data_IF_086181735489
#
_entry.id   IF_086181735489
#
_cell.length_a   1.000
_cell.length_b   1.000
_cell.length_c   1.000
_cell.angle_alpha   90.00
_cell.angle_beta   90.00
_cell.angle_gamma   90.00
#
_symmetry.space_group_name_H-M   'P 1'
#
loop_
_entity.id
_entity.type
_entity.pdbx_description
1 polymer ?
#
# COMPACT_ATOMS: atom_id res chain seq x y z
N UNK A 1 -38.72 -13.80 14.25
CA UNK A 1 -37.27 -14.26 13.75
C UNK A 1 -36.81 -14.98 12.33
N UNK A 2 -37.13 -14.06 12.05
CA UNK A 2 -37.08 -14.15 10.08
C UNK A 2 -35.77 -13.86 9.29
N UNK A 3 -35.02 -14.90 9.20
CA UNK A 3 -33.75 -14.86 7.76
C UNK A 3 -34.56 -13.95 6.76
N UNK A 4 -34.10 -12.20 6.48
CA UNK A 4 -34.35 -11.32 5.92
C UNK A 4 -32.99 -11.26 5.16
N UNK A 5 -32.93 -12.47 3.97
CA UNK A 5 -32.58 -12.42 2.80
C UNK A 5 -30.96 -12.22 2.25
N UNK A 6 -30.62 -13.61 2.07
CA UNK A 6 -29.29 -13.82 1.42
C UNK A 6 -29.95 -12.95 0.33
N UNK A 7 -29.07 -12.13 -0.08
CA UNK A 7 -29.38 -11.08 -1.11
C UNK A 7 -28.41 -11.68 -2.24
N UNK A 8 -29.29 -11.92 -3.63
CA UNK A 8 -29.04 -11.84 -4.75
C UNK A 8 -27.47 -11.62 -4.88
N UNK A 9 -26.51 -12.51 -5.66
CA UNK A 9 -25.36 -11.91 -5.56
C UNK A 9 -25.20 -10.30 -6.16
N UNK A 10 -24.40 -10.21 -4.81
CA UNK A 10 -24.15 -8.71 -4.92
C UNK A 10 -22.51 -8.63 -5.62
N UNK A 11 -22.63 -7.97 -7.00
CA UNK A 11 -21.70 -7.76 -8.11
C UNK A 11 -20.64 -6.68 -7.44
N UNK A 12 -19.34 -7.29 -7.19
CA UNK A 12 -18.48 -6.87 -6.30
C UNK A 12 -17.18 -6.30 -7.30
N UNK A 13 -16.85 -4.93 -7.03
CA UNK A 13 -16.08 -4.17 -8.11
C UNK A 13 -14.77 -3.74 -7.25
N UNK A 14 -13.95 -4.15 -7.46
CA UNK A 14 -12.71 -3.64 -6.69
C UNK A 14 -11.52 -2.96 -7.91
N UNK A 15 -10.84 -1.75 -7.38
CA UNK A 15 -10.50 -1.39 -8.11
C UNK A 15 -8.58 -0.72 -7.56
N UNK A 16 -7.82 -1.50 -8.64
CA UNK A 16 -6.31 -1.26 -8.24
C UNK A 16 -5.84 -0.04 -9.02
N UNK A 17 -4.81 0.70 -8.60
CA UNK A 17 -3.99 1.57 -9.08
C UNK A 17 -2.51 1.18 -8.53
N UNK A 18 -2.12 0.61 -7.92
CA UNK A 18 -0.65 0.13 -7.37
C UNK A 18 -1.02 -1.27 -6.62
N UNK A 19 0.86 -1.75 -7.70
CA UNK A 19 0.84 -3.20 -6.89
C UNK A 19 0.14 -3.85 -5.45
N UNK A 20 0.60 -2.59 -4.62
CA UNK A 20 0.69 -2.90 -3.28
C UNK A 20 -1.33 -3.24 -3.17
N UNK A 21 -1.91 -2.41 -3.55
CA UNK A 21 -3.36 -2.43 -3.50
C UNK A 21 -3.91 -3.38 -3.87
N UNK A 22 -3.53 -3.93 -5.24
CA UNK A 22 -3.94 -5.74 -5.55
C UNK A 22 -3.62 -6.72 -4.58
N UNK A 23 -2.77 -6.54 -3.96
CA UNK A 23 -2.11 -7.50 -3.24
C UNK A 23 -3.09 -7.30 -1.74
N UNK A 24 -3.21 -6.44 -1.55
CA UNK A 24 -4.52 -6.14 -0.21
C UNK A 24 -6.02 -6.53 -0.63
N UNK A 25 -6.34 -6.40 -2.09
CA UNK A 25 -7.40 -6.59 -2.68
C UNK A 25 -7.78 -8.76 -2.62
N UNK A 26 -6.54 -8.95 -3.05
CA UNK A 26 -6.28 -10.39 -3.05
C UNK A 26 -6.70 -10.88 -1.14
N UNK A 27 -5.70 -10.21 -0.74
CA UNK A 27 -5.62 -10.85 0.84
C UNK A 27 -7.15 -10.68 1.62
N UNK A 28 -8.28 -9.37 1.18
CA UNK A 28 -9.14 -9.19 1.33
C UNK A 28 -10.32 -9.83 0.86
N UNK A 29 -9.80 -10.43 -0.61
CA UNK A 29 -10.64 -11.45 -1.11
C UNK A 29 -10.92 -12.86 -0.42
N UNK A 30 -9.62 -13.47 0.05
CA UNK A 30 -9.41 -14.43 0.50
C UNK A 30 -9.84 -14.78 1.82
N UNK A 31 -10.00 -14.23 2.68
CA UNK A 31 -10.45 -13.45 4.19
C UNK A 31 -11.65 -13.55 3.81
N UNK A 32 -12.41 -13.12 2.85
CA UNK A 32 -13.87 -12.72 3.29
C UNK A 32 -14.77 -13.92 2.90
N UNK A 33 -13.99 -14.89 2.22
CA UNK A 33 -14.60 -16.43 2.36
C UNK A 33 -16.20 -16.46 2.16
N UNK A 34 -16.69 -15.50 1.84
CA UNK A 34 -18.79 -15.83 1.87
C UNK A 34 -18.79 -16.27 0.61
N UNK A 35 -19.34 -17.18 0.30
CA UNK A 35 -19.83 -18.16 -1.00
C UNK A 35 -20.08 -17.54 -2.10
N UNK A 36 -20.26 -16.41 -1.84
CA UNK A 36 -20.90 -15.07 -2.82
C UNK A 36 -19.65 -14.14 -3.44
N UNK A 37 -18.68 -14.46 -3.53
CA UNK A 37 -17.33 -13.57 -3.86
C UNK A 37 -17.26 -13.97 -5.46
N UNK A 38 -17.89 -15.29 -6.18
CA UNK A 38 -18.21 -15.45 -7.59
C UNK A 38 -18.06 -14.08 -8.35
N UNK A 39 -18.64 -13.39 -7.88
CA UNK A 39 -18.51 -12.24 -8.62
C UNK A 39 -17.90 -10.81 -8.77
N UNK A 40 -16.40 -11.48 -7.67
CA UNK A 40 -15.60 -10.35 -7.70
C UNK A 40 -14.84 -9.98 -9.09
N UNK A 41 -15.03 -8.72 -9.35
CA UNK A 41 -14.34 -8.03 -10.58
C UNK A 41 -12.92 -7.04 -10.43
N UNK A 42 -12.09 -7.23 -10.16
CA UNK A 42 -10.81 -6.24 -10.46
C UNK A 42 -10.62 -5.43 -11.81
N UNK A 43 -11.10 -4.11 -11.56
CA UNK A 43 -10.22 -3.06 -12.35
C UNK A 43 -9.28 -2.33 -11.80
N UNK A 44 -8.07 -2.86 -12.90
CA UNK A 44 -6.82 -2.24 -12.65
C UNK A 44 -6.86 -1.03 -13.38
N UNK A 45 -6.47 0.09 -12.85
CA UNK A 45 -6.46 1.57 -13.50
C UNK A 45 -4.77 1.81 -13.54
N UNK A 46 -3.91 1.33 -14.65
CA UNK A 46 -2.63 1.43 -14.17
C UNK A 46 -2.01 2.80 -14.13
N UNK A 47 -0.81 2.86 -13.67
CA UNK A 47 -0.12 4.38 -13.84
C UNK A 47 0.55 4.21 -14.74
N UNK A 48 1.71 5.76 -15.37
CA UNK A 48 1.87 5.92 -16.72
C UNK A 48 3.50 5.19 -15.99
N UNK A 49 4.19 5.38 -15.03
CA UNK A 49 5.45 5.04 -14.68
C UNK A 49 5.46 3.11 -14.84
N UNK A 50 6.48 2.58 -16.27
CA UNK A 50 6.72 1.55 -16.22
C UNK A 50 7.24 0.20 -15.71
N UNK A 51 7.85 0.98 -14.34
CA UNK A 51 8.05 -0.32 -13.54
C UNK A 51 6.65 -0.77 -13.01
N UNK A 52 6.07 0.15 -12.63
CA UNK A 52 4.88 -0.04 -11.91
C UNK A 52 3.76 -0.61 -12.65
N UNK A 53 3.71 -0.27 -14.03
CA UNK A 53 3.10 -1.27 -15.06
C UNK A 53 3.19 -2.54 -15.09
N UNK A 54 4.42 -2.36 -15.08
CA UNK A 54 5.15 -4.15 -15.15
C UNK A 54 4.63 -4.78 -13.70
N UNK A 55 4.79 -4.41 -12.53
CA UNK A 55 4.39 -5.41 -11.34
C UNK A 55 3.12 -5.54 -11.41
N UNK A 56 2.12 -4.66 -11.80
CA UNK A 56 0.82 -4.76 -11.88
C UNK A 56 0.54 -5.54 -12.76
N UNK A 57 1.39 -5.81 -14.05
CA UNK A 57 0.84 -6.50 -14.52
C UNK A 57 1.03 -8.12 -14.45
N UNK A 58 2.21 -8.26 -13.66
CA UNK A 58 2.47 -9.34 -12.95
C UNK A 58 1.70 -9.87 -11.77
N UNK A 59 1.12 -8.72 -11.31
CA UNK A 59 -0.04 -9.04 -9.98
C UNK A 59 -1.77 -9.26 -10.73
N UNK A 60 -1.05 -8.99 -11.85
CA UNK A 60 -2.85 -9.18 -12.55
C UNK A 60 -3.44 -10.68 -13.23
N UNK A 61 -1.94 -11.62 -13.39
CA UNK A 61 -1.59 -12.57 -13.68
C UNK A 61 -1.73 -13.32 -12.22
N UNK A 62 -1.21 -13.12 -11.12
CA UNK A 62 -1.68 -13.59 -10.32
C UNK A 62 -3.28 -13.82 -9.48
N UNK A 63 -3.74 -12.50 -9.65
CA UNK A 63 -5.21 -12.52 -9.64
C UNK A 63 -6.04 -13.16 -10.79
N UNK A 64 -6.07 -13.21 -11.68
CA UNK A 64 -6.01 -14.19 -12.80
C UNK A 64 -5.91 -15.74 -12.41
N UNK A 65 -4.80 -15.66 -11.97
CA UNK A 65 -4.75 -17.33 -11.44
C UNK A 65 -5.57 -18.17 -9.87
N UNK A 66 -5.78 -17.21 -9.09
CA UNK A 66 -6.55 -16.96 -7.93
C UNK A 66 -8.19 -17.20 -8.51
N UNK A 67 -8.73 -17.52 -9.44
CA UNK A 67 -10.18 -17.15 -10.29
C UNK A 67 -10.88 -16.00 -10.53
N UNK A 68 -9.70 -14.65 -10.87
CA UNK A 68 -10.56 -13.53 -10.39
C UNK A 68 -10.54 -12.92 -11.35
N UNK A 69 -11.63 -12.29 -12.04
CA UNK A 69 -11.97 -11.85 -13.35
C UNK A 69 -11.41 -10.14 -13.30
N UNK A 70 -9.99 -9.79 -14.00
CA UNK A 70 -9.20 -9.03 -14.60
C UNK A 70 -9.83 -7.99 -15.70
N UNK A 71 -9.72 -6.80 -15.50
CA UNK A 71 -10.18 -5.80 -16.53
C UNK A 71 -9.23 -4.87 -16.23
N UNK A 72 -8.54 -4.48 -17.51
CA UNK A 72 -7.04 -3.29 -17.62
C UNK A 72 -8.08 -2.06 -18.44
N UNK A 73 -8.03 -1.09 -17.88
CA UNK A 73 -8.62 0.03 -18.05
C UNK A 73 -7.47 1.45 -18.39
N UNK A 74 -7.44 1.75 -19.64
CA UNK A 74 -6.26 2.92 -19.54
C UNK A 74 -7.52 4.20 -19.05
N UNK A 75 -7.33 4.43 -18.17
CA UNK A 75 -7.99 5.70 -17.43
C UNK A 75 -7.15 6.90 -17.40
N UNK A 76 -5.95 6.83 -17.64
CA UNK A 76 -4.72 7.89 -17.56
C UNK A 76 -4.59 8.12 -19.19
N UNK A 77 -4.97 7.37 -20.00
CA UNK A 77 -4.36 7.97 -21.24
C UNK A 77 -5.24 9.24 -21.97
N UNK A 78 -4.77 9.82 -22.93
CA UNK A 78 -5.39 11.27 -23.44
C UNK A 78 -6.51 11.03 -23.24
N UNK A 79 -7.41 12.34 -22.99
CA UNK A 79 -8.57 13.23 -22.91
C UNK A 79 -9.64 12.10 -23.44
N UNK A 80 -9.60 11.65 -24.31
CA UNK A 80 -10.70 11.44 -25.23
C UNK A 80 -11.04 9.54 -25.19
N UNK A 81 -9.54 9.00 -24.75
CA UNK A 81 -9.75 7.97 -24.18
C UNK A 81 -10.25 7.44 -22.98
N UNK A 82 -9.54 8.17 -22.44
CA UNK A 82 -9.67 8.17 -20.34
C UNK A 82 -11.17 8.61 -20.58
N UNK A 83 -11.85 9.43 -21.24
CA UNK A 83 -13.37 9.53 -20.67
C UNK A 83 -14.15 8.18 -21.06
N UNK A 84 -13.63 7.68 -22.34
CA UNK A 84 -14.56 6.44 -22.27
C UNK A 84 -14.17 5.47 -22.23
N UNK A 85 -13.15 5.23 -20.89
CA UNK A 85 -12.63 4.08 -20.24
C UNK A 85 -13.46 4.24 -18.99
N UNK A 86 -13.71 5.06 -18.50
CA UNK A 86 -14.40 5.89 -17.09
C UNK A 86 -16.28 6.01 -17.43
N UNK A 87 -16.65 6.29 -18.78
CA UNK A 87 -17.95 6.19 -19.23
C UNK A 87 -18.20 4.57 -18.99
N UNK A 88 -17.51 3.74 -19.26
CA UNK A 88 -17.90 2.30 -19.61
C UNK A 88 -18.04 1.65 -18.20
N UNK A 89 -17.31 2.42 -17.01
CA UNK A 89 -17.41 1.55 -15.44
C UNK A 89 -19.03 2.38 -15.19
N UNK A 90 -19.31 3.34 -15.82
CA UNK A 90 -21.01 4.41 -15.07
C UNK A 90 -21.91 2.92 -14.51
N UNK A 91 -21.96 2.24 -15.39
CA UNK A 91 -23.32 1.36 -15.39
C UNK A 91 -22.78 0.30 -14.11
N UNK A 92 -21.64 -0.51 -14.60
CA UNK A 92 -21.21 -1.09 -13.39
C UNK A 92 -20.90 -0.50 -11.92
N UNK A 93 -20.63 0.36 -11.58
CA UNK A 93 -20.28 1.70 -10.44
C UNK A 93 -21.70 1.73 -9.95
N UNK A 94 -22.62 1.78 -11.16
CA UNK A 94 -24.02 1.99 -10.00
C UNK A 94 -25.06 0.79 -9.78
N UNK A 95 -24.72 -0.39 -10.31
CA UNK A 95 -25.15 -1.75 -10.07
C UNK A 95 -24.39 -2.18 -8.65
N UNK A 96 -23.06 -2.00 -8.58
CA UNK A 96 -22.10 -2.33 -7.39
C UNK A 96 -22.83 -2.17 -6.33
N UNK A 97 -22.95 -4.07 -5.47
CA UNK A 97 -23.49 -3.89 -4.31
C UNK A 97 -22.33 -3.78 -3.09
N UNK A 98 -21.05 -3.99 -3.61
CA UNK A 98 -20.00 -4.06 -2.98
C UNK A 98 -18.66 -3.15 -3.86
N UNK A 99 -18.07 -1.99 -3.46
CA UNK A 99 -16.70 -1.18 -3.89
C UNK A 99 -15.57 -1.94 -2.85
N UNK A 100 -14.77 -2.04 -3.17
CA UNK A 100 -13.50 -1.94 -2.78
C UNK A 100 -12.11 -1.56 -3.54
N UNK A 101 -11.95 -0.47 -2.86
CA UNK A 101 -10.65 0.29 -2.94
C UNK A 101 -9.37 0.34 -2.49
N UNK A 102 -8.35 0.90 -2.90
CA UNK A 102 -7.03 1.36 -2.34
C UNK A 102 -7.33 2.61 -1.67
N UNK A 103 -6.68 3.97 -2.58
CA UNK A 103 -6.69 5.17 -1.91
C UNK A 103 -7.70 5.74 -1.74
N UNK A 104 -8.62 6.04 -0.76
CA UNK A 104 -9.61 7.23 -0.96
C UNK A 104 -9.13 8.92 -1.73
N UNK A 105 -8.03 9.11 -2.12
CA UNK A 105 -7.37 10.27 -1.94
C UNK A 105 -7.53 10.55 -3.47
N UNK A 106 -7.46 9.35 -4.46
CA UNK A 106 -7.36 9.17 -5.39
C UNK A 106 -8.50 10.00 -6.36
N UNK A 107 -7.74 11.11 -7.36
CA UNK A 107 -9.15 11.51 -7.68
C UNK A 107 -9.49 10.89 -9.21
N UNK A 108 -9.53 9.55 -9.25
CA UNK A 108 -9.81 8.61 -10.61
C UNK A 108 -11.02 7.92 -9.32
N UNK A 109 -10.97 7.27 -8.41
CA UNK A 109 -11.01 6.52 -7.71
C UNK A 109 -12.60 7.84 -6.82
N UNK A 110 -12.47 8.92 -6.66
CA UNK A 110 -13.01 10.21 -5.83
C UNK A 110 -14.41 10.29 -7.21
N UNK A 111 -13.62 10.66 -8.51
CA UNK A 111 -14.97 10.53 -9.51
C UNK A 111 -15.79 9.22 -9.85
N UNK A 112 -15.23 7.87 -9.73
CA UNK A 112 -15.82 6.23 -9.68
C UNK A 112 -17.08 6.94 -8.27
N UNK A 113 -16.43 6.66 -6.76
CA UNK A 113 -17.45 7.23 -6.24
C UNK A 113 -18.76 8.31 -6.16
N UNK A 114 -18.17 9.13 -6.38
CA UNK A 114 -19.31 10.22 -6.98
C UNK A 114 -20.53 9.62 -7.72
N UNK A 115 -20.01 8.30 -8.68
CA UNK A 115 -20.75 7.90 -9.87
C UNK A 115 -21.38 6.33 -8.92
N UNK A 116 -21.29 5.90 -7.83
CA UNK A 116 -21.52 4.57 -7.25
C UNK A 116 -23.06 4.73 -6.60
N UNK A 117 -23.92 3.72 -6.89
CA UNK A 117 -25.78 3.64 -5.88
C UNK A 117 -25.60 4.15 -4.31
N UNK A 118 -26.28 5.07 -4.13
CA UNK A 118 -26.46 5.45 -2.74
C UNK A 118 -26.47 4.16 -1.79
N UNK A 119 -27.00 2.99 -2.03
CA UNK A 119 -26.61 2.30 -0.73
C UNK A 119 -25.57 0.65 -0.73
N UNK A 120 -24.82 1.39 -1.82
CA UNK A 120 -23.45 0.49 -1.89
C UNK A 120 -22.08 0.64 -0.66
N UNK A 121 -22.04 -0.85 0.07
CA UNK A 121 -20.98 -0.93 0.60
C UNK A 121 -19.55 -0.63 0.08
N UNK A 122 -18.70 -0.48 1.20
CA UNK A 122 -17.24 -0.04 0.92
C UNK A 122 -16.22 -0.82 1.54
N UNK A 123 -15.27 -1.23 1.28
CA UNK A 123 -14.07 -1.43 1.75
C UNK A 123 -12.81 -1.05 1.17
N UNK A 124 -11.96 -0.22 1.85
CA UNK A 124 -11.10 0.49 1.94
C UNK A 124 -9.70 -0.64 2.46
N UNK A 125 -9.23 -0.88 1.12
CA UNK A 125 -7.98 -1.99 1.26
C UNK A 125 -6.63 -0.98 1.52
N UNK A 126 -5.46 -1.43 2.30
CA UNK A 126 -4.48 -0.71 2.82
C UNK A 126 -3.50 -0.46 1.57
N UNK A 127 -3.36 0.56 0.93
CA UNK A 127 -2.19 1.47 0.61
C UNK A 127 -1.03 1.88 0.45
N UNK A 128 -0.64 1.49 1.98
CA UNK A 128 0.61 2.10 2.85
C UNK A 128 0.12 3.20 3.71
N UNK A 129 0.53 4.37 3.70
CA UNK A 129 0.91 5.53 3.97
C UNK A 129 -0.53 6.45 4.00
N UNK A 130 -1.33 6.17 2.93
CA UNK A 130 -2.22 6.75 2.35
C UNK A 130 -3.35 6.69 3.10
N UNK A 131 -4.08 5.28 3.94
CA UNK A 131 -4.26 4.54 4.54
C UNK A 131 -4.76 4.89 5.90
N UNK A 132 -3.41 5.09 6.94
CA UNK A 132 -3.28 5.51 8.01
C UNK A 132 -3.41 7.26 7.98
N UNK A 133 -3.53 7.80 7.13
CA UNK A 133 -3.71 9.42 6.65
C UNK A 133 -5.29 9.44 6.81
N UNK A 134 -5.38 8.41 5.80
CA UNK A 134 -7.21 8.15 5.69
C UNK A 134 -7.96 8.41 7.10
N UNK A 135 -7.22 7.34 8.42
CA UNK A 135 -7.38 6.79 9.16
C UNK A 135 -7.29 7.30 10.48
N UNK A 136 -6.34 8.73 10.19
CA UNK A 136 -6.28 9.67 11.12
C UNK A 136 -7.31 11.10 10.95
N UNK A 137 -7.52 11.04 9.63
CA UNK A 137 -8.50 12.42 9.22
C UNK A 137 -10.06 11.67 9.78
N UNK A 138 -10.42 10.50 9.73
CA UNK A 138 -11.43 10.18 9.78
C UNK A 138 -11.76 9.90 11.18
N UNK A 139 -11.05 9.87 12.20
CA UNK A 139 -10.46 9.67 13.47
C UNK A 139 -11.20 11.35 14.21
N UNK A 140 -10.27 12.22 13.27
CA UNK A 140 -10.49 13.29 14.12
C UNK A 140 -12.07 14.62 13.27
N UNK A 141 -12.65 13.37 12.53
CA UNK A 141 -13.87 14.19 11.89
C UNK A 141 -13.42 15.33 11.39
N UNK A 142 -12.16 15.06 10.14
CA UNK A 142 -11.82 16.40 9.62
C UNK A 142 -11.64 15.95 8.05
N UNK A 143 -11.79 17.25 7.10
CA UNK A 143 -12.45 16.63 5.74
C UNK A 143 -11.53 16.05 5.18
N UNK A 144 -11.58 14.90 4.61
CA UNK A 144 -10.56 14.13 3.54
C UNK A 144 -9.99 14.81 2.56
N UNK A 145 -8.95 15.30 2.80
CA UNK A 145 -8.35 16.05 1.96
C UNK A 145 -6.73 15.30 2.63
N UNK A 146 -5.95 14.95 0.97
CA UNK A 146 -4.35 14.51 0.69
C UNK A 146 -3.54 15.70 1.23
N UNK A 147 -3.19 15.50 2.36
CA UNK A 147 -2.28 16.56 2.80
C UNK A 147 -1.18 16.95 2.56
N UNK A 148 -0.58 16.09 1.51
CA UNK A 148 0.88 16.34 0.77
C UNK A 148 0.67 16.78 -0.61
N UNK A 149 -0.46 17.10 -0.91
CA UNK A 149 -0.48 18.12 -2.13
C UNK A 149 -0.71 19.48 -1.51
N UNK A 150 0.00 20.32 -1.87
CA UNK A 150 -0.72 21.75 -2.12
C UNK A 150 -2.35 21.79 -2.47
N UNK A 151 -2.82 22.30 -1.03
CA UNK A 151 -4.74 22.50 -1.58
C UNK A 151 -4.21 22.75 -3.04
N UNK A 152 -5.10 22.50 -3.71
CA UNK A 152 -4.75 22.53 -5.16
C UNK A 152 -5.62 24.14 -5.19
N UNK A 153 -4.70 24.98 -5.90
CA UNK A 153 -4.74 26.37 -5.64
C UNK A 153 -5.09 26.44 -7.96
N UNK A 154 -6.16 26.73 -8.13
CA UNK A 154 -6.70 26.81 -9.09
C UNK A 154 -7.98 26.31 -9.51
N UNK A 155 -8.49 26.90 -10.57
CA UNK A 155 -9.93 26.81 -11.47
C UNK A 155 -10.28 25.30 -11.77
N UNK A 156 -9.25 24.50 -11.51
CA UNK A 156 -9.67 22.79 -12.13
C UNK A 156 -10.24 22.40 -10.81
N UNK A 157 -9.71 23.14 -9.67
CA UNK A 157 -9.59 21.81 -7.89
C UNK A 157 -10.83 22.58 -7.53
N UNK A 158 -11.10 24.22 -7.53
CA UNK A 158 -12.58 24.34 -7.18
C UNK A 158 -13.68 23.59 -8.09
N UNK A 159 -13.55 23.04 -9.16
CA UNK A 159 -14.59 22.27 -10.52
C UNK A 159 -14.69 20.81 -10.30
N UNK A 160 -13.39 20.58 -8.84
CA UNK A 160 -13.84 19.32 -8.34
C UNK A 160 -13.97 18.89 -7.07
N UNK A 161 -14.05 19.75 -6.15
CA UNK A 161 -14.60 20.25 -5.15
C UNK A 161 -15.77 19.46 -4.78
N UNK A 162 -17.25 19.22 -5.53
CA UNK A 162 -18.30 19.19 -5.33
C UNK A 162 -17.89 17.23 -5.40
N UNK A 163 -16.73 16.77 -6.24
CA UNK A 163 -16.92 15.08 -6.55
C UNK A 163 -16.13 14.46 -5.43
N UNK A 164 -14.94 15.70 -4.85
CA UNK A 164 -14.36 14.71 -3.72
C UNK A 164 -15.20 14.73 -2.39
N UNK A 165 -16.22 16.26 -2.39
CA UNK A 165 -17.01 15.95 -1.49
C UNK A 165 -18.50 15.05 -1.48
N UNK A 166 -18.33 14.57 -2.61
CA UNK A 166 -19.55 13.35 -2.58
C UNK A 166 -19.10 12.29 -2.99
N UNK A 167 -17.59 12.09 -2.95
CA UNK A 167 -16.93 10.74 -2.36
C UNK A 167 -16.55 10.53 -1.28
N UNK A 168 -16.01 11.55 -0.06
CA UNK A 168 -16.06 11.37 1.07
C UNK A 168 -17.23 11.71 1.69
N UNK A 169 -18.53 11.79 1.36
CA UNK A 169 -19.88 11.63 1.67
C UNK A 169 -20.25 10.01 1.43
N UNK A 170 -19.73 9.04 0.67
CA UNK A 170 -19.51 7.82 0.76
C UNK A 170 -18.79 7.04 1.01
N UNK A 171 -17.98 7.42 1.86
CA UNK A 171 -16.83 7.03 2.67
C UNK A 171 -17.48 6.77 4.12
N UNK A 172 -17.98 8.03 4.64
CA UNK A 172 -19.04 7.78 5.90
C UNK A 172 -19.93 6.51 5.76
N UNK A 173 -19.98 6.29 7.49
CA UNK A 173 -20.94 4.77 7.53
C UNK A 173 -22.31 5.39 7.75
N UNK A 174 -23.12 4.88 6.86
CA UNK A 174 -24.99 5.32 7.55
C UNK A 174 -25.32 4.27 7.82
N UNK A 175 -26.78 4.49 7.74
CA UNK A 175 -27.85 2.94 8.27
C UNK A 175 -28.24 2.14 7.11
N UNK A 176 -27.75 2.78 6.09
CA UNK A 176 -27.65 2.01 4.66
C UNK A 176 -26.45 2.15 4.29
N UNK A 177 -25.20 1.85 4.20
CA UNK A 177 -24.32 1.47 4.03
C UNK A 177 -23.02 1.48 5.05
N UNK A 178 -22.33 -0.17 5.00
CA UNK A 178 -21.42 -0.40 5.80
C UNK A 178 -20.14 0.32 5.16
N UNK A 179 -19.25 0.66 5.92
CA UNK A 179 -17.79 1.03 5.56
C UNK A 179 -16.66 0.52 6.38
N UNK A 180 -16.08 -0.53 5.54
CA UNK A 180 -14.69 -1.38 6.30
C UNK A 180 -13.58 -1.19 5.84
N UNK A 181 -12.13 -0.42 6.96
CA UNK A 181 -11.10 -0.61 6.65
C UNK A 181 -10.29 -2.19 6.42
N UNK A 182 -9.92 -2.76 5.72
CA UNK A 182 -8.78 -3.72 5.80
C UNK A 182 -7.44 -3.63 5.66
N UNK A 183 -6.42 -3.37 6.68
CA UNK A 183 -5.55 -2.85 6.61
C UNK A 183 -4.74 -4.03 7.70
N UNK A 184 -2.74 -3.68 7.27
CA UNK A 184 -2.28 -4.24 7.88
C UNK A 184 -1.64 -2.91 8.95
N UNK A 185 -1.80 -2.01 8.73
CA UNK A 185 -1.10 -0.54 9.87
C UNK A 185 -1.96 -1.01 10.93
N UNK A 186 -1.78 -0.38 11.89
CA UNK A 186 -1.97 0.19 13.40
C UNK A 186 -2.97 1.21 13.23
N UNK A 187 -4.14 1.14 13.07
CA UNK A 187 -5.77 2.23 13.02
C UNK A 187 -6.31 2.22 14.65
N UNK A 188 -6.70 3.51 14.96
CA UNK A 188 -7.27 3.60 15.67
C UNK A 188 -8.91 3.29 15.51
N UNK A 189 -9.80 2.78 16.74
CA UNK A 189 -11.25 2.22 16.25
C UNK A 189 -12.09 3.96 15.69
N UNK A 190 -12.71 3.58 14.26
CA UNK A 190 -13.51 4.76 13.94
C UNK A 190 -15.17 4.48 14.37
N UNK A 191 -16.05 5.74 14.66
CA UNK A 191 -17.49 5.09 15.17
C UNK A 191 -17.98 4.98 13.80
N UNK A 192 -18.49 3.57 13.75
CA UNK A 192 -19.45 3.33 12.46
C UNK A 192 -18.53 2.73 11.38
N UNK A 193 -17.18 2.25 11.33
CA UNK A 193 -16.32 1.67 10.69
C UNK A 193 -16.12 0.69 11.04
N UNK A 194 -15.83 -0.40 10.41
CA UNK A 194 -15.25 -1.90 10.41
C UNK A 194 -14.15 -1.82 10.17
N UNK A 195 -13.13 -2.00 11.16
CA UNK A 195 -11.68 -2.38 11.11
C UNK A 195 -11.57 -3.68 11.07
N UNK A 196 -10.63 -4.54 9.83
CA UNK A 196 -10.74 -5.69 10.10
C UNK A 196 -8.98 -5.52 9.35
N UNK A 197 -8.31 -6.71 10.61
CA UNK A 197 -6.90 -6.69 10.10
C UNK A 197 -6.54 -7.52 9.03
N UNK A 198 -5.89 -7.18 8.34
CA UNK A 198 -5.14 -7.78 7.18
C UNK A 198 -3.88 -8.24 7.65
N UNK A 199 -3.92 -9.92 7.58
CA UNK A 199 -3.20 -10.25 8.37
C UNK A 199 -2.31 -11.58 7.49
N UNK A 200 -2.22 -10.95 6.13
CA UNK A 200 -1.47 -11.68 4.78
C UNK A 200 -1.56 -13.10 4.70
N UNK A 201 -2.99 -13.53 5.05
CA UNK A 201 -3.18 -14.81 5.10
C UNK A 201 -3.42 -15.19 3.53
N UNK A 202 -3.97 -14.76 2.73
CA UNK A 202 -3.80 -15.25 1.13
C UNK A 202 -2.15 -15.56 0.80
N UNK A 203 -1.24 -14.57 1.33
CA UNK A 203 0.15 -14.43 0.75
C UNK A 203 0.88 -15.89 1.14
N UNK A 204 0.52 -16.33 2.46
CA UNK A 204 1.11 -17.34 3.02
C UNK A 204 0.60 -18.92 2.79
N UNK A 205 -1.34 -18.43 2.22
CA UNK A 205 -1.76 -19.74 1.94
C UNK A 205 -1.53 -20.07 0.11
N UNK A 206 -0.87 -18.92 -0.01
CA UNK A 206 -0.53 -19.05 -1.79
C UNK A 206 0.56 -19.80 -1.88
N UNK A 207 2.05 -18.99 -1.02
CA UNK A 207 3.12 -19.28 -1.52
C UNK A 207 3.74 -20.25 -0.67
N UNK A 208 4.96 -21.03 -0.86
CA UNK A 208 4.91 -21.93 0.36
C UNK A 208 6.25 -20.77 1.47
N UNK A 209 6.62 -21.33 2.35
CA UNK A 209 7.92 -21.12 3.37
C UNK A 209 8.65 -20.40 2.26
N UNK A 210 9.13 -19.22 2.68
CA UNK A 210 10.93 -18.91 2.05
C UNK A 210 12.04 -19.49 2.32
N UNK A 211 12.62 -19.63 1.13
CA UNK A 211 14.06 -20.84 1.48
C UNK A 211 14.96 -19.37 2.45
N UNK A 212 15.28 -19.60 3.34
CA UNK A 212 16.08 -18.60 4.13
C UNK A 212 17.63 -19.13 3.75
N UNK A 213 18.38 -17.79 3.81
CA UNK A 213 19.66 -17.37 3.53
C UNK A 213 20.45 -16.91 4.68
N UNK A 214 21.45 -17.18 4.75
CA UNK A 214 22.44 -16.60 6.42
C UNK A 214 22.40 -15.24 6.00
N UNK A 215 22.65 -14.21 6.71
CA UNK A 215 22.77 -13.40 7.04
C UNK A 215 21.36 -12.20 7.15
N UNK A 216 21.86 -11.18 6.94
CA UNK A 216 20.66 -9.86 6.52
C UNK A 216 20.55 -9.62 4.80
N UNK A 217 19.72 -9.03 5.03
CA UNK A 217 19.06 -8.32 3.54
C UNK A 217 18.43 -7.03 4.20
N UNK A 218 18.75 -5.92 3.36
CA UNK A 218 18.26 -4.29 3.70
C UNK A 218 17.33 -3.92 2.96
N UNK A 219 16.34 -3.22 3.12
CA UNK A 219 15.46 -2.79 2.43
C UNK A 219 15.80 -1.62 2.07
N UNK A 220 15.60 -1.14 0.92
CA UNK A 220 15.51 0.65 0.42
C UNK A 220 14.76 1.36 0.26
N UNK A 221 15.20 2.53 0.63
CA UNK A 221 13.78 3.70 0.31
C UNK A 221 14.06 4.48 -0.64
N UNK A 222 13.08 5.59 -0.68
CA UNK A 222 13.12 6.87 -1.73
C UNK A 222 13.72 8.27 -0.70
N UNK A 223 13.63 7.98 0.52
CA UNK A 223 14.33 9.40 1.18
C UNK A 223 15.23 10.32 0.63
N UNK A 224 16.35 9.63 -0.36
CA UNK A 224 17.15 10.63 -0.64
C UNK A 224 16.96 11.03 -2.11
N UNK A 225 15.96 10.17 -2.72
CA UNK A 225 15.22 10.65 -3.79
C UNK A 225 14.38 11.86 -3.66
N UNK A 226 13.31 12.04 -2.26
CA UNK A 226 12.46 12.92 -2.26
C UNK A 226 13.38 14.18 -0.98
N UNK A 227 14.89 14.36 -1.12
CA UNK A 227 15.54 15.24 -0.69
C UNK A 227 15.26 14.86 0.97
N UNK A 228 14.92 14.13 1.65
CA UNK A 228 15.14 13.91 2.54
C UNK A 228 15.96 14.01 3.68
N UNK A 229 16.88 12.68 2.78
CA UNK A 229 18.12 12.78 3.42
C UNK A 229 18.94 12.65 2.48
N UNK A 230 20.66 12.94 2.88
CA UNK A 230 21.61 13.52 2.04
C UNK A 230 21.93 12.01 1.84
N UNK A 231 22.84 12.14 0.02
CA UNK A 231 22.79 10.74 -0.51
C UNK A 231 24.29 10.08 0.46
N UNK A 232 25.24 11.14 0.82
CA UNK A 232 26.82 10.16 1.20
C UNK A 232 26.61 9.51 2.52
N UNK A 233 25.52 10.50 3.20
CA UNK A 233 25.04 9.88 4.43
C UNK A 233 24.57 8.61 4.68
N UNK A 234 23.00 7.88 3.83
CA UNK A 234 22.84 6.97 3.72
C UNK A 234 23.99 5.97 2.78
N UNK A 235 24.45 6.27 1.88
CA UNK A 235 25.48 5.13 1.56
C UNK A 235 26.62 4.73 2.47
N UNK A 236 27.13 5.86 3.15
CA UNK A 236 27.80 5.32 4.03
C UNK A 236 27.38 4.54 5.45
N UNK A 237 25.97 4.86 5.69
CA UNK A 237 25.08 4.15 6.81
C UNK A 237 24.78 2.59 6.38
N UNK A 238 24.19 2.77 5.17
CA UNK A 238 23.90 1.81 4.20
C UNK A 238 25.40 0.48 4.65
N UNK A 239 26.32 1.14 4.02
CA UNK A 239 27.77 0.63 4.19
C UNK A 239 27.54 -0.28 5.81
N UNK A 240 27.79 0.28 6.20
CA UNK A 240 28.13 0.45 8.02
C UNK A 240 26.70 -0.57 8.93
N UNK A 241 25.77 -0.91 8.15
CA UNK A 241 24.65 -2.16 8.19
C UNK A 241 25.40 -3.19 8.09
N UNK A 242 25.45 -3.60 6.49
CA UNK A 242 25.89 -4.26 6.30
C UNK A 242 27.63 -5.14 6.51
N UNK A 243 28.23 -4.60 6.69
CA UNK A 243 28.99 -4.88 8.04
C UNK A 243 29.17 -5.29 9.00
N UNK A 244 28.11 -4.27 9.66
CA UNK A 244 27.72 -4.72 11.35
C UNK A 244 26.83 -5.92 11.29
N UNK A 245 26.05 -6.30 10.85
CA UNK A 245 24.61 -7.19 10.79
C UNK A 245 25.08 -8.26 9.58
N UNK A 246 26.10 -7.99 8.55
CA UNK A 246 26.15 -9.37 7.72
C UNK A 246 25.17 -8.99 6.54
N UNK A 247 24.72 -7.93 5.66
CA UNK A 247 23.63 -7.67 4.75
C UNK A 247 24.52 -8.33 3.55
N UNK A 248 24.09 -8.89 2.45
CA UNK A 248 24.44 -9.48 1.65
C UNK A 248 23.58 -8.58 0.46
N UNK A 249 22.11 -8.60 0.13
CA UNK A 249 21.39 -8.02 -0.58
C UNK A 249 20.83 -6.89 0.33
N UNK A 250 20.94 -5.47 -0.85
CA UNK A 250 19.61 -4.76 -0.90
C UNK A 250 18.94 -4.66 -2.04
N UNK A 251 17.63 -4.80 -1.32
CA UNK A 251 16.04 -4.70 -1.82
C UNK A 251 15.78 -3.15 -2.59
N UNK A 252 16.12 -2.84 -3.61
CA UNK A 252 15.89 -1.22 -4.21
C UNK A 252 14.48 -0.94 -4.50
N UNK A 253 14.15 0.22 -3.76
CA UNK A 253 13.35 0.96 -3.77
C UNK A 253 12.74 1.58 -5.19
N UNK A 254 11.81 1.06 -5.47
CA UNK A 254 11.64 1.45 -7.27
C UNK A 254 11.93 3.24 -7.35
N UNK A 255 12.23 4.13 -6.72
CA UNK A 255 12.17 5.19 -7.33
C UNK A 255 14.05 5.89 -7.05
N UNK A 256 14.84 4.78 -6.80
CA UNK A 256 16.24 5.19 -6.51
C UNK A 256 16.49 5.00 -7.61
N UNK A 257 17.82 5.87 -7.94
CA UNK A 257 18.73 5.63 -9.03
C UNK A 257 19.78 5.35 -8.98
N UNK A 258 20.24 4.63 -10.74
CA UNK A 258 20.85 3.63 -10.83
C UNK A 258 22.48 3.92 -10.13
N UNK A 259 22.43 5.55 -10.49
CA UNK A 259 24.01 5.80 -9.30
C UNK A 259 23.70 5.90 -8.17
N UNK A 260 23.00 5.94 -7.37
CA UNK A 260 23.19 5.36 -5.88
C UNK A 260 23.08 4.24 -5.81
N UNK A 261 22.76 3.28 -6.29
CA UNK A 261 22.58 1.37 -6.41
C UNK A 261 23.74 1.46 -7.27
N UNK A 262 24.37 1.41 -7.58
CA UNK A 262 26.10 1.37 -8.11
C UNK A 262 26.45 1.50 -7.18
N UNK A 263 26.81 3.12 -6.57
CA UNK A 263 27.63 3.41 -5.23
C UNK A 263 27.18 2.42 -3.91
N UNK A 264 26.36 1.91 -3.74
CA UNK A 264 26.03 0.94 -2.46
C UNK A 264 26.50 -0.27 -3.02
N UNK A 265 26.39 -1.12 -3.91
CA UNK A 265 27.26 -2.19 -4.60
C UNK A 265 28.64 -2.05 -4.38
N UNK A 266 29.06 -1.18 -4.72
CA UNK A 266 30.35 -0.51 -4.41
C UNK A 266 30.98 -0.46 -3.53
N UNK A 267 30.69 0.44 -2.54
CA UNK A 267 31.30 0.71 -0.83
C UNK A 267 30.45 -0.11 -0.05
N UNK A 268 29.19 -0.54 -0.29
CA UNK A 268 28.96 -1.54 0.65
C UNK A 268 29.12 -3.25 0.26
N UNK A 269 29.29 -3.39 -0.63
CA UNK A 269 29.37 -4.80 -0.75
C UNK A 269 28.37 -5.50 -1.34
N UNK A 270 27.09 -4.67 -1.48
CA UNK A 270 25.55 -5.97 -1.36
C UNK A 270 25.40 -6.23 -2.95
N UNK A 271 25.08 -7.15 -2.99
CA UNK A 271 23.73 -7.35 -4.09
C UNK A 271 22.72 -6.84 -4.47
N UNK A 272 22.88 -5.75 -5.68
CA UNK A 272 21.28 -4.88 -5.55
C UNK A 272 20.27 -5.80 -6.22
N UNK A 273 19.21 -6.11 -5.45
CA UNK A 273 18.01 -6.74 -6.08
C UNK A 273 16.58 -5.80 -6.28
N UNK A 274 16.54 -5.45 -7.83
CA UNK A 274 14.90 -5.42 -8.05
C UNK A 274 14.07 -5.50 -8.02
N UNK A 275 13.21 -5.76 -6.97
CA UNK A 275 11.62 -6.48 -7.07
C UNK A 275 10.84 -6.50 -8.34
N UNK A 276 10.67 -7.23 -8.86
CA UNK A 276 9.80 -7.10 -9.76
C UNK A 276 8.16 -7.40 -9.25
N UNK A 277 8.16 -7.75 -7.92
CA UNK A 277 6.50 -7.68 -7.15
C UNK A 277 6.81 -6.75 -5.93
N UNK A 278 5.71 -6.54 -5.29
CA UNK A 278 5.70 -6.33 -3.97
C UNK A 278 6.47 -7.13 -2.73
N UNK A 279 7.24 -5.99 -2.17
CA UNK A 279 8.35 -7.12 -1.58
C UNK A 279 7.75 -7.78 0.26
N UNK A 280 6.21 -8.10 0.01
CA UNK A 280 5.64 -9.12 0.76
C UNK A 280 5.38 -10.22 -0.34
N UNK A 281 5.58 -10.53 -1.05
CA UNK A 281 5.74 -11.39 -2.15
C UNK A 281 6.96 -11.60 -2.66
N UNK A 282 7.88 -10.90 -2.80
CA UNK A 282 9.20 -11.42 -2.56
C UNK A 282 9.85 -11.87 -1.33
N UNK A 283 9.15 -11.59 -0.46
CA UNK A 283 10.02 -12.33 0.66
C UNK A 283 9.69 -13.28 1.04
N UNK A 284 8.24 -13.79 0.57
CA UNK A 284 7.16 -14.58 1.30
C UNK A 284 7.97 -15.70 -0.26
N UNK A 285 8.36 -15.57 -1.60
CA UNK A 285 8.71 -16.52 -2.42
C UNK A 285 10.49 -16.48 -2.17
N UNK A 286 10.68 -15.70 -1.30
CA UNK A 286 12.12 -16.10 -1.14
C UNK A 286 13.27 -16.25 -2.71
N UNK A 287 14.36 -16.39 -2.67
CA UNK A 287 15.03 -16.06 -1.06
C UNK A 287 15.35 -15.05 -0.50
N UNK A 288 15.08 -15.22 1.08
CA UNK A 288 15.49 -13.92 1.96
C UNK A 288 15.81 -14.79 2.67
N UNK A 289 16.90 -13.41 3.53
CA UNK A 289 17.47 -13.36 4.75
C UNK A 289 16.91 -13.62 6.02
N UNK A 290 17.74 -14.20 6.55
CA UNK A 290 17.35 -14.70 8.35
C UNK A 290 17.35 -13.60 9.41
N UNK A 291 17.67 -12.37 9.11
CA UNK A 291 17.11 -11.15 9.09
C UNK A 291 16.87 -10.27 7.99
N UNK A 292 15.68 -9.12 8.24
CA UNK A 292 15.46 -7.92 7.54
C UNK A 292 15.53 -6.71 8.00
N UNK A 293 16.80 -6.18 7.80
CA UNK A 293 16.86 -4.46 8.09
C UNK A 293 15.77 -3.74 7.45
N UNK A 294 15.38 -3.07 7.28
CA UNK A 294 14.34 -1.84 7.33
C UNK A 294 14.47 -0.43 8.03
N UNK A 295 15.10 0.67 7.21
CA UNK A 295 14.38 2.38 7.61
C UNK A 295 13.56 2.36 7.86
N UNK A 296 13.11 3.22 8.17
CA UNK A 296 11.15 3.37 8.62
C UNK A 296 10.51 3.07 7.29
N UNK A 297 9.39 2.65 7.22
CA UNK A 297 8.36 2.26 5.85
C UNK A 297 7.44 1.66 6.15
N UNK A 298 6.58 1.43 5.36
CA UNK A 298 5.34 0.76 5.96
C UNK A 298 5.04 -0.82 5.68
N UNK A 299 6.61 -1.50 5.47
CA UNK A 299 7.18 -2.69 5.12
C UNK A 299 7.22 -3.59 6.70
N UNK A 300 7.54 -2.49 7.66
CA UNK A 300 7.81 -3.27 8.95
C UNK A 300 6.71 -3.10 9.87
N UNK A 301 5.48 -3.14 9.12
CA UNK A 301 4.32 -3.52 9.35
C UNK A 301 3.65 -4.65 8.57
N UNK A 302 4.05 -5.07 7.28
CA UNK A 302 3.52 -6.04 6.73
C UNK A 302 4.75 -7.17 6.55
N UNK A 303 6.09 -7.05 6.78
CA UNK A 303 6.42 -8.65 6.59
C UNK A 303 6.48 -9.11 7.70
N UNK A 304 6.31 -8.50 9.13
CA UNK A 304 6.19 -9.26 10.10
C UNK A 304 4.97 -10.30 10.12
N UNK A 305 3.75 -9.86 9.44
CA UNK A 305 2.60 -10.77 9.36
C UNK A 305 2.69 -11.72 8.05
N UNK A 306 3.77 -11.20 7.08
CA UNK A 306 3.94 -12.30 6.05
C UNK A 306 4.35 -13.29 6.08
N UNK A 307 5.69 -13.10 6.97
CA UNK A 307 6.85 -13.61 7.51
C UNK A 307 6.28 -14.89 8.91
N UNK A 308 4.99 -14.37 9.78
CA UNK A 308 4.61 -14.99 10.49
C UNK A 308 4.78 -16.32 11.02
N UNK A 309 4.50 -17.29 10.06
CA UNK A 309 4.90 -18.59 10.28
C UNK A 309 6.95 -18.97 9.81
N UNK A 310 7.56 -17.75 9.73
CA UNK A 310 8.99 -18.34 9.82
C UNK A 310 9.43 -17.96 10.76
N UNK A 311 11.02 -18.21 10.83
CA UNK A 311 12.06 -18.03 11.85
C UNK A 311 12.72 -16.68 11.35
N UNK A 312 11.99 -15.91 10.35
CA UNK A 312 12.59 -14.46 10.17
C UNK A 312 12.36 -13.06 11.02
N UNK A 313 13.28 -12.29 11.18
CA UNK A 313 13.25 -11.61 12.12
C UNK A 313 13.39 -10.00 11.24
N UNK A 314 12.26 -9.23 11.67
CA UNK A 314 12.65 -7.77 11.28
C UNK A 314 13.07 -6.81 11.92
N UNK A 315 14.31 -6.37 11.87
CA UNK A 315 14.38 -4.98 12.62
C UNK A 315 14.38 -3.31 12.02
N UNK A 316 14.16 -2.69 12.75
CA UNK A 316 13.71 -1.00 12.23
C UNK A 316 15.34 -0.49 12.58
N UNK A 317 15.99 -0.06 11.34
CA UNK A 317 17.10 1.02 11.61
C UNK A 317 16.42 2.41 11.46
N UNK A 318 16.73 2.92 12.89
CA UNK A 318 16.36 4.34 12.86
C UNK A 318 17.43 5.11 11.61
N UNK A 319 16.90 6.46 11.81
CA UNK A 319 17.78 7.19 11.05
C UNK A 319 18.00 8.69 11.62
N UNK A 320 19.34 8.69 11.77
CA UNK A 320 19.85 9.69 12.93
C UNK A 320 19.81 11.29 12.17
N UNK A 321 19.55 12.31 13.17
CA UNK A 321 19.48 13.39 12.60
C UNK A 321 20.04 13.94 11.78
N UNK A 322 21.12 13.82 11.82
CA UNK A 322 22.46 14.45 11.06
C UNK A 322 22.33 13.86 9.44
N UNK A 323 21.63 13.23 9.25
CA UNK A 323 21.30 12.54 7.63
C UNK A 323 20.27 13.63 7.26
N UNK A 324 19.33 14.45 7.84
CA UNK A 324 18.45 15.13 7.48
C UNK A 324 19.38 16.31 6.21
N UNK A 325 18.64 16.34 5.18
CA UNK A 325 18.56 17.79 4.78
C UNK A 325 18.23 18.88 5.15
N UNK A 326 18.63 19.97 5.05
CA UNK A 326 18.05 21.30 6.05
C UNK A 326 15.99 21.64 4.92
N UNK A 327 16.04 20.86 4.20
CA UNK A 327 14.56 20.77 3.04
C UNK A 327 13.83 19.85 3.93
N UNK A 328 14.04 19.70 5.06
CA UNK A 328 12.96 17.87 6.32
C UNK A 328 11.87 19.23 6.85
N UNK A 329 11.10 18.54 6.82
CA UNK A 329 9.47 19.76 7.25
C UNK A 329 9.55 18.75 8.79
N UNK A 330 9.30 19.25 9.36
CA UNK A 330 9.02 18.15 11.22
C UNK A 330 8.42 17.61 10.55
N UNK A 331 7.11 17.43 10.10
CA UNK A 331 6.12 16.64 9.47
C UNK A 331 7.08 14.92 9.05
N UNK A 332 7.80 15.33 8.00
CA UNK A 332 8.17 14.22 8.08
C UNK A 332 9.15 13.40 8.62
N UNK A 333 10.03 14.34 9.75
CA UNK A 333 10.52 13.79 10.62
C UNK A 333 9.67 12.37 11.69
N UNK A 334 8.58 13.74 12.14
CA UNK A 334 7.60 12.90 12.60
C UNK A 334 6.79 11.80 12.20
N UNK A 335 6.49 11.84 10.69
CA UNK A 335 6.29 10.45 10.17
C UNK A 335 6.82 9.25 10.31
N UNK A 336 8.31 9.67 10.47
CA UNK A 336 9.41 8.50 10.47
C UNK A 336 9.25 7.85 11.80
N UNK A 337 9.37 9.06 12.91
CA UNK A 337 9.53 8.89 14.61
C UNK A 337 8.18 7.58 14.52
N UNK A 338 7.21 7.85 13.76
CA UNK A 338 5.68 7.35 14.23
C UNK A 338 5.76 5.95 13.79
N UNK A 339 5.84 5.93 12.41
CA UNK A 339 6.24 4.43 11.83
C UNK A 339 7.34 3.74 12.72
N UNK A 340 8.52 3.70 13.45
CA UNK A 340 9.35 3.59 14.17
C UNK A 340 8.40 2.81 15.28
N UNK A 341 7.58 4.29 15.84
CA UNK A 341 7.64 3.49 17.04
C UNK A 341 6.11 2.54 17.55
N UNK A 342 5.34 3.01 16.08
CA UNK A 342 4.39 1.91 15.89
C UNK A 342 4.41 0.78 15.86
N UNK A 343 5.59 0.22 14.55
CA UNK A 343 6.29 -0.72 14.54
C UNK A 343 7.05 -1.66 16.42
N UNK A 344 7.74 -1.15 16.87
CA UNK A 344 8.01 -1.50 18.08
C UNK A 344 6.72 -1.93 18.88
N UNK A 345 6.03 -0.75 18.68
CA UNK A 345 5.00 -1.35 19.85
C UNK A 345 4.24 -2.68 19.50
N UNK A 346 3.87 -2.62 18.06
CA UNK A 346 2.35 -3.28 17.77
C UNK A 346 3.38 -4.99 17.19
N UNK A 347 4.35 -5.28 16.91
CA UNK A 347 4.91 -6.01 16.60
C UNK A 347 6.67 -6.66 17.74
N UNK A 348 6.69 -6.03 18.40
CA UNK A 348 7.82 -6.18 19.47
C UNK A 348 9.17 -6.04 18.61
N UNK A 349 9.29 -5.42 17.30
CA UNK A 349 10.64 -5.16 16.61
C UNK A 349 11.92 -4.79 17.19
N UNK A 350 13.00 -4.79 17.05
CA UNK A 350 14.12 -4.31 17.57
C UNK A 350 14.29 -3.37 16.67
N UNK A 351 14.98 -2.18 17.70
CA UNK A 351 15.04 -1.05 16.69
C UNK A 351 16.79 -0.96 16.67
N UNK A 352 17.56 -0.57 16.32
CA UNK A 352 18.84 -0.64 15.53
C UNK A 352 19.01 0.95 16.02
N UNK A 353 20.33 1.23 16.78
CA UNK A 353 20.44 2.47 16.44
C UNK A 353 21.05 3.13 15.39
N UNK A 354 21.11 4.66 14.99
CA UNK A 354 21.26 5.15 13.66
C UNK A 354 22.31 4.85 13.64
N UNK A 355 22.76 4.47 12.53
CA UNK A 355 24.18 4.39 12.32
C UNK A 355 24.88 5.65 11.82
N UNK A 356 26.10 6.16 12.64
CA UNK A 356 26.83 7.02 12.58
C UNK A 356 27.10 7.56 11.20
#
# INVERSE_FOLDING_TARGET
>A
MTDRGAKAGANTLAFAESPVQLLNILEWAHMSHRGDLRDLTVVILPPHDPTSRGQLRRMAQLARDAGHRVLWREARGGAVASSRSLAALTGPMRRAGLLVIGDPFSRYLQLLLSMAGGRCDIVVVDDGTATMEFTAQLARGERLVRWHRPSARGPRAWAFAPVARRAVRRLTPTEGRRVEVFTAMPVEPIAGVTVTANAFAWTRARFPEPMLTGGADLVGTSLVETGVIQEDRYVAGVAGLARAHGVTRYFAHRRESNEKLRRLSAEAGVEIVRPDLPLELVARRGPIGSTILSFPSTVVHTLPKVLADTEVKVAVCDISETWFTDRVTERASGFLSAVTNTALGTHGLTSLPAPQ
#
